data_IF_207096754417
#
_entry.id   IF_207096754417
#
_cell.length_a   1.000
_cell.length_b   1.000
_cell.length_c   1.000
_cell.angle_alpha   90.00
_cell.angle_beta   90.00
_cell.angle_gamma   90.00
#
_symmetry.space_group_name_H-M   'P 1'
#
loop_
_entity.id
_entity.type
_entity.pdbx_description
1 polymer ?
#
# COMPACT_ATOMS: atom_id res chain seq x y z
N UNK A 1 26.42 -6.46 27.97
CA UNK A 1 24.70 -6.65 28.33
C UNK A 1 24.93 -7.71 27.08
N UNK A 2 24.22 -8.36 27.23
CA UNK A 2 23.52 -9.32 25.80
C UNK A 2 22.85 -8.73 25.12
N UNK A 3 23.18 -8.51 23.89
CA UNK A 3 21.95 -8.03 22.55
C UNK A 3 20.86 -9.05 22.47
N UNK A 4 19.87 -8.31 22.60
CA UNK A 4 18.49 -8.95 22.95
C UNK A 4 18.26 -10.04 21.17
N UNK A 5 17.48 -11.48 20.62
CA UNK A 5 17.74 -11.83 19.78
C UNK A 5 16.41 -10.90 18.94
N UNK A 6 17.21 -11.15 17.38
CA UNK A 6 16.49 -10.19 16.46
C UNK A 6 15.17 -11.86 15.93
N UNK A 7 14.03 -11.42 16.57
CA UNK A 7 13.13 -12.36 15.80
C UNK A 7 12.22 -11.99 14.82
N UNK A 8 13.19 -12.89 13.90
CA UNK A 8 12.42 -12.96 12.62
C UNK A 8 11.59 -13.83 12.30
N UNK A 9 10.36 -13.31 12.38
CA UNK A 9 8.82 -14.47 12.01
C UNK A 9 8.84 -13.90 10.30
N UNK A 10 8.89 -14.89 9.83
CA UNK A 10 8.65 -14.63 8.39
C UNK A 10 7.39 -15.94 8.83
N UNK A 11 6.11 -15.26 8.35
CA UNK A 11 4.94 -16.65 8.11
C UNK A 11 4.68 -16.33 6.67
N UNK A 12 4.56 -17.34 6.19
CA UNK A 12 4.17 -17.11 5.00
C UNK A 12 2.68 -18.01 4.84
N UNK A 13 1.96 -17.07 5.01
CA UNK A 13 0.15 -17.09 4.64
C UNK A 13 0.24 -17.15 3.09
N UNK A 14 -0.33 -18.39 2.83
CA UNK A 14 -0.83 -18.39 1.23
C UNK A 14 -2.49 -18.34 1.22
N UNK A 15 -3.15 -17.03 1.08
CA UNK A 15 -4.70 -16.57 0.90
C UNK A 15 -4.80 -15.62 -0.41
N UNK A 16 -5.79 -15.30 -0.32
CA UNK A 16 -6.46 -13.87 -1.08
C UNK A 16 -6.91 -13.13 -0.04
N UNK A 17 -6.53 -11.65 -0.47
CA UNK A 17 -6.51 -10.32 -0.03
C UNK A 17 -8.00 -10.73 1.03
N UNK A 18 -9.24 -11.06 0.86
CA UNK A 18 -10.02 -11.27 1.46
C UNK A 18 -9.71 -12.32 2.69
N UNK A 19 -8.92 -13.39 2.73
CA UNK A 19 -8.12 -14.26 3.84
C UNK A 19 -7.48 -13.08 4.85
N UNK A 20 -7.27 -12.59 4.24
CA UNK A 20 -5.94 -11.78 5.44
C UNK A 20 -7.21 -10.86 6.43
N UNK A 21 -8.13 -10.03 5.32
CA UNK A 21 -9.19 -9.54 6.22
C UNK A 21 -9.66 -9.97 7.47
N UNK A 22 -10.23 -10.87 6.85
CA UNK A 22 -11.16 -12.06 7.66
C UNK A 22 -10.12 -12.84 8.72
N UNK A 23 -8.65 -12.88 8.74
CA UNK A 23 -7.80 -13.48 9.76
C UNK A 23 -7.68 -12.31 10.86
N UNK A 24 -7.67 -11.11 10.36
CA UNK A 24 -7.61 -9.48 11.05
C UNK A 24 -8.43 -9.70 12.18
N UNK A 25 -9.59 -9.51 11.48
CA UNK A 25 -10.90 -9.16 12.30
C UNK A 25 -10.88 -10.59 13.34
N UNK A 26 -10.80 -11.59 12.92
CA UNK A 26 -10.64 -13.21 14.42
C UNK A 26 -9.49 -12.15 15.11
N UNK A 27 -8.21 -11.86 14.98
CA UNK A 27 -7.20 -11.82 15.62
C UNK A 27 -7.67 -10.33 16.38
N UNK A 28 -8.35 -9.32 16.14
CA UNK A 28 -8.99 -8.05 16.90
C UNK A 28 -10.06 -8.46 17.99
N UNK A 29 -10.84 -9.41 17.62
CA UNK A 29 -11.78 -10.35 18.06
C UNK A 29 -11.03 -11.17 19.84
N UNK A 30 -9.86 -11.69 19.21
CA UNK A 30 -9.12 -12.27 20.06
C UNK A 30 -8.60 -10.81 21.22
N UNK A 31 -8.25 -10.03 20.30
CA UNK A 31 -7.20 -9.49 21.63
C UNK A 31 -8.72 -8.60 22.46
N UNK A 32 -9.55 -8.13 22.05
CA UNK A 32 -10.41 -7.44 22.48
C UNK A 32 -10.91 -8.72 23.42
N UNK A 33 -11.08 -9.94 23.51
CA UNK A 33 -11.56 -11.41 24.07
C UNK A 33 -10.36 -11.29 25.37
N UNK A 34 -9.13 -11.11 25.22
CA UNK A 34 -7.99 -11.04 26.33
C UNK A 34 -7.48 -9.90 26.63
N UNK A 35 -7.79 -9.23 26.35
CA UNK A 35 -7.02 -7.68 26.70
C UNK A 35 -8.84 -6.81 28.05
N UNK A 36 -9.35 -7.23 28.04
CA UNK A 36 -10.26 -7.23 29.22
C UNK A 36 -10.11 -7.79 30.67
N UNK A 37 -8.49 -8.53 30.78
CA UNK A 37 -8.65 -9.44 32.21
C UNK A 37 -7.43 -8.87 32.74
N UNK A 38 -6.80 -7.82 32.37
CA UNK A 38 -5.79 -7.13 33.56
C UNK A 38 -6.35 -5.53 34.01
N UNK A 39 -7.15 -6.19 34.38
CA UNK A 39 -7.77 -4.76 35.44
C UNK A 39 -7.01 -4.94 36.61
N UNK A 40 -6.05 -3.22 36.66
CA UNK A 40 -5.21 -2.93 38.23
C UNK A 40 -3.88 -2.45 37.75
N UNK A 41 -3.47 -2.12 36.30
CA UNK A 41 -2.13 -1.17 36.50
C UNK A 41 -2.37 0.65 36.97
N UNK A 42 -2.11 0.91 37.88
CA UNK A 42 -2.08 2.05 38.29
C UNK A 42 -1.73 2.94 37.30
N UNK A 43 -1.87 4.29 37.18
CA UNK A 43 -1.99 5.23 36.16
C UNK A 43 -0.76 5.56 36.59
N UNK A 44 0.46 5.84 36.16
CA UNK A 44 1.92 6.17 35.59
C UNK A 44 1.65 7.14 34.73
N UNK A 45 1.25 8.28 35.01
CA UNK A 45 1.38 9.42 33.69
C UNK A 45 2.92 9.67 32.87
N UNK A 46 3.20 8.82 32.84
CA UNK A 46 4.03 9.04 31.47
C UNK A 46 3.69 9.49 30.70
N UNK A 47 4.22 10.77 30.22
CA UNK A 47 4.15 11.83 28.63
C UNK A 47 4.16 11.12 28.02
N UNK A 48 3.17 10.25 27.45
CA UNK A 48 3.36 9.23 25.70
C UNK A 48 2.65 10.53 25.40
N UNK A 49 3.75 11.77 24.77
CA UNK A 49 3.35 12.60 23.35
C UNK A 49 2.37 11.03 22.53
N UNK A 50 0.93 11.43 22.68
CA UNK A 50 0.18 10.48 21.37
C UNK A 50 0.22 10.76 19.92
N UNK A 51 1.74 10.66 19.19
CA UNK A 51 1.97 10.58 17.99
C UNK A 51 1.29 9.98 17.55
N UNK A 52 0.13 10.58 16.30
CA UNK A 52 -0.86 10.34 16.10
C UNK A 52 -0.27 8.97 14.91
N UNK A 53 -0.84 8.80 14.35
CA UNK A 53 -0.83 7.70 13.40
C UNK A 53 -0.91 8.28 11.54
N UNK A 54 0.00 8.06 10.60
CA UNK A 54 0.09 8.55 9.79
C UNK A 54 0.83 7.66 8.93
N UNK A 55 0.03 7.42 7.55
CA UNK A 55 0.36 6.93 6.17
C UNK A 55 0.25 7.64 5.36
N UNK A 56 1.27 7.41 4.30
CA UNK A 56 1.58 7.94 2.86
C UNK A 56 1.95 6.48 1.64
N UNK A 57 0.66 6.29 0.69
CA UNK A 57 0.61 5.80 0.12
C UNK A 57 0.64 6.10 -1.17
N UNK A 58 1.60 5.44 -2.42
CA UNK A 58 1.42 6.16 -3.74
C UNK A 58 2.20 5.60 -4.85
N UNK A 59 2.76 6.16 -5.90
CA UNK A 59 3.24 5.71 -7.27
C UNK A 59 3.30 5.89 -8.03
N UNK A 60 3.95 5.37 -9.45
CA UNK A 60 3.88 5.95 -10.81
C UNK A 60 3.42 5.36 -11.67
N UNK A 61 2.87 5.43 -13.00
CA UNK A 61 3.61 4.41 -13.82
C UNK A 61 3.64 5.63 -15.23
N UNK A 62 4.35 4.90 -16.20
CA UNK A 62 5.36 5.51 -17.28
C UNK A 62 5.18 4.77 -18.60
N UNK A 63 4.19 4.56 -19.31
CA UNK A 63 4.63 4.26 -20.84
C UNK A 63 5.08 4.77 -21.71
N UNK A 64 6.06 4.72 -23.11
CA UNK A 64 6.30 5.31 -23.90
C UNK A 64 6.40 4.26 -25.20
N UNK A 65 5.87 5.11 -26.68
CA UNK A 65 5.53 4.18 -27.58
C UNK A 65 4.47 4.83 -28.78
N UNK A 66 4.23 4.37 -29.53
CA UNK A 66 2.99 5.01 -30.47
C UNK A 66 1.60 5.00 -29.73
N UNK A 67 1.43 3.93 -29.37
CA UNK A 67 0.24 3.51 -28.21
C UNK A 67 0.22 3.45 -27.12
N UNK A 68 -0.09 4.10 -25.99
CA UNK A 68 -0.08 3.94 -24.73
C UNK A 68 -0.71 3.94 -24.03
N UNK A 69 -0.77 3.03 -22.70
CA UNK A 69 -1.39 3.16 -21.56
C UNK A 69 -1.09 2.76 -20.21
N UNK A 70 -1.53 4.55 -19.34
CA UNK A 70 -0.76 4.68 -17.80
C UNK A 70 -2.48 4.17 -16.62
N UNK A 71 -2.46 3.22 -15.92
CA UNK A 71 -3.28 3.54 -14.96
C UNK A 71 -2.67 3.78 -13.71
N UNK A 72 -3.12 4.33 -12.47
CA UNK A 72 -3.02 4.59 -11.34
C UNK A 72 -4.32 4.38 -10.28
N UNK A 73 -4.29 3.40 -9.32
CA UNK A 73 -5.22 3.54 -8.24
C UNK A 73 -4.68 3.79 -7.02
N UNK A 74 -4.99 4.91 -6.09
CA UNK A 74 -4.15 5.25 -4.52
C UNK A 74 -5.68 4.99 -3.58
N UNK A 75 -5.99 4.22 -2.78
CA UNK A 75 -6.68 3.80 -1.84
C UNK A 75 -6.15 4.33 -0.02
N UNK A 76 -6.99 5.18 0.52
CA UNK A 76 -6.18 5.42 1.79
C UNK A 76 -7.50 5.69 2.90
N UNK A 77 -7.58 4.74 4.10
CA UNK A 77 -8.25 5.03 4.66
C UNK A 77 -7.76 4.66 6.05
N UNK A 78 -7.89 5.77 7.08
CA UNK A 78 -8.05 5.96 8.49
C UNK A 78 -8.87 5.90 9.05
N UNK A 79 -8.89 5.23 10.45
CA UNK A 79 -10.39 5.58 11.55
C UNK A 79 -9.36 5.11 13.14
N UNK A 80 -9.91 6.30 13.57
CA UNK A 80 -9.32 6.25 15.21
C UNK A 80 -10.86 5.55 15.82
N UNK A 81 -10.21 4.69 16.92
CA UNK A 81 -11.29 4.09 17.90
C UNK A 81 -10.86 4.15 19.28
N UNK A 82 -11.75 3.61 20.13
CA UNK A 82 -11.25 3.16 21.61
C UNK A 82 -10.45 1.95 21.41
N UNK A 83 -9.20 2.60 22.14
CA UNK A 83 -7.97 1.42 22.05
C UNK A 83 -7.43 1.19 21.04
N UNK A 84 -7.72 1.59 20.27
CA UNK A 84 -6.33 1.37 18.66
C UNK A 84 -6.64 2.50 17.75
N UNK A 85 -5.82 2.58 16.61
CA UNK A 85 -6.16 3.49 15.36
C UNK A 85 -5.85 2.44 14.55
N UNK A 86 -6.57 2.71 12.93
CA UNK A 86 -5.79 1.38 11.74
C UNK A 86 -5.91 2.25 10.93
N UNK A 87 -4.97 2.10 10.03
CA UNK A 87 -5.36 2.42 8.77
C UNK A 87 -4.81 1.40 7.81
N UNK A 88 -5.93 1.10 6.39
CA UNK A 88 -5.40 0.97 5.49
C UNK A 88 -5.40 1.19 3.96
N UNK A 89 -4.49 0.57 3.24
CA UNK A 89 -4.59 1.10 1.59
C UNK A 89 -3.91 0.16 0.87
N UNK A 90 -4.03 0.84 -0.10
CA UNK A 90 -3.63 0.08 -1.48
C UNK A 90 -3.04 1.30 -2.50
N UNK A 91 -1.97 0.77 -3.54
CA UNK A 91 -1.75 1.10 -4.24
C UNK A 91 -1.54 -0.01 -5.82
N UNK A 92 -2.02 0.55 -6.96
CA UNK A 92 -1.79 0.11 -7.90
C UNK A 92 -1.66 0.72 -9.18
N UNK A 93 -0.40 0.46 -9.74
CA UNK A 93 -0.04 1.16 -10.68
C UNK A 93 0.19 0.47 -11.98
N UNK A 94 -0.45 0.44 -13.48
CA UNK A 94 -0.01 -0.58 -14.39
C UNK A 94 0.50 0.51 -15.52
N UNK A 95 1.05 -0.15 -16.42
CA UNK A 95 1.84 0.53 -17.60
C UNK A 95 1.62 0.21 -18.76
N UNK A 96 1.38 0.32 -19.95
CA UNK A 96 1.43 -0.98 -21.36
C UNK A 96 2.16 0.38 -22.63
N UNK A 97 2.83 -0.33 -23.62
CA UNK A 97 3.10 0.76 -24.12
C UNK A 97 3.04 -0.56 -25.63
N UNK A 98 3.21 0.55 -27.04
CA UNK A 98 2.91 -0.31 -28.25
C UNK A 98 4.30 0.34 -29.16
N UNK A 99 4.68 -0.01 -29.80
CA UNK A 99 5.20 0.68 -31.13
C UNK A 99 5.52 -0.36 -32.26
N UNK A 100 5.31 0.26 -33.47
CA UNK A 100 5.77 -0.58 -35.16
C UNK A 100 7.20 -0.97 -35.02
N UNK A 101 8.34 -0.38 -34.25
CA UNK A 101 9.39 -0.25 -34.73
C UNK A 101 10.15 -1.21 -33.12
N UNK A 102 10.60 -2.49 -33.83
CA UNK A 102 11.26 -3.34 -32.40
C UNK A 102 12.32 -2.20 -31.47
N UNK A 103 11.82 -2.74 -30.26
CA UNK A 103 12.50 -2.09 -28.83
C UNK A 103 11.89 -0.77 -28.74
N UNK A 104 10.89 -0.21 -29.46
CA UNK A 104 10.25 0.97 -29.40
C UNK A 104 9.40 1.69 -28.59
N UNK A 105 9.08 0.40 -27.37
CA UNK A 105 8.29 0.19 -26.73
C UNK A 105 8.72 0.40 -25.16
N UNK A 106 8.23 1.12 -24.00
CA UNK A 106 8.60 0.83 -22.68
C UNK A 106 7.61 1.15 -22.01
N UNK A 107 7.85 0.50 -20.70
CA UNK A 107 6.94 0.60 -19.66
C UNK A 107 7.79 0.54 -18.38
N UNK A 108 7.03 0.93 -17.49
CA UNK A 108 7.27 1.27 -15.67
C UNK A 108 6.18 1.13 -14.94
N UNK A 109 6.06 0.56 -13.58
CA UNK A 109 5.35 1.03 -12.75
C UNK A 109 5.85 0.72 -11.36
N UNK A 110 5.73 1.31 -10.29
CA UNK A 110 6.06 1.31 -8.91
C UNK A 110 5.34 2.03 -7.67
N UNK A 111 5.32 1.45 -6.91
CA UNK A 111 4.70 1.55 -5.29
C UNK A 111 5.35 2.07 -4.55
N UNK A 112 4.83 2.90 -3.62
CA UNK A 112 5.52 2.82 -2.08
C UNK A 112 4.69 3.54 -1.31
N UNK A 113 5.59 2.92 0.16
CA UNK A 113 4.57 2.62 1.31
C UNK A 113 5.09 3.77 2.65
N UNK A 114 4.89 4.90 3.10
CA UNK A 114 5.79 4.87 4.66
C UNK A 114 4.76 5.55 5.40
N UNK A 115 4.77 4.55 6.91
CA UNK A 115 4.12 5.00 8.07
C UNK A 115 4.94 5.06 8.88
N UNK A 116 4.39 5.80 9.86
CA UNK A 116 4.50 6.63 11.16
C UNK A 116 3.70 5.97 12.17
N UNK A 117 3.76 5.70 13.51
CA UNK A 117 3.18 5.66 14.47
C UNK A 117 2.59 4.48 14.75
N UNK A 118 2.64 3.15 14.04
CA UNK A 118 2.27 1.93 14.12
C UNK A 118 2.76 1.22 14.89
N UNK A 119 2.42 0.27 15.54
CA UNK A 119 2.79 -0.75 16.32
C UNK A 119 3.02 -2.44 15.50
N UNK A 120 2.17 -2.18 14.59
CA UNK A 120 2.21 -3.14 13.48
C UNK A 120 2.00 -2.51 12.09
N UNK A 121 3.01 -3.03 11.15
CA UNK A 121 2.45 -2.95 10.10
C UNK A 121 2.71 -4.32 9.14
N UNK A 122 1.66 -4.44 8.32
CA UNK A 122 1.21 -5.32 7.30
C UNK A 122 1.36 -5.40 5.81
N UNK A 123 2.45 -5.60 5.25
CA UNK A 123 2.37 -4.58 3.65
C UNK A 123 2.40 -6.26 3.03
N UNK A 124 2.37 -6.10 1.83
CA UNK A 124 2.04 -7.31 0.42
C UNK A 124 2.68 -6.20 -0.59
N UNK A 125 3.65 -6.27 -0.96
CA UNK A 125 4.16 -6.10 -2.57
C UNK A 125 4.50 -6.71 -3.80
N UNK A 126 3.83 -6.57 -4.55
CA UNK A 126 4.12 -7.31 -6.14
C UNK A 126 4.69 -6.39 -7.71
N UNK A 127 5.43 -6.91 -8.29
CA UNK A 127 6.10 -5.91 -9.12
C UNK A 127 6.19 -7.11 -10.07
N UNK A 128 5.67 -6.83 -11.40
CA UNK A 128 6.09 -7.48 -12.67
C UNK A 128 5.78 -6.80 -13.75
N UNK A 129 6.40 -7.41 -14.77
CA UNK A 129 6.54 -6.84 -16.13
C UNK A 129 7.15 -7.80 -17.25
N UNK A 130 6.99 -6.98 -18.41
CA UNK A 130 7.29 -8.25 -19.45
C UNK A 130 8.03 -6.82 -20.72
N UNK A 131 8.86 -7.29 -21.76
CA UNK A 131 9.44 -6.72 -22.70
C UNK A 131 9.26 -7.99 -23.79
N UNK A 132 8.46 -7.52 -24.66
CA UNK A 132 8.34 -8.02 -26.36
C UNK A 132 8.71 -7.28 -27.45
N UNK A 133 9.01 -7.88 -28.66
CA UNK A 133 9.82 -6.90 -29.95
C UNK A 133 8.90 -5.50 -29.61
N UNK A 134 7.89 -5.61 -29.75
CA UNK A 134 7.26 -4.01 -30.09
C UNK A 134 6.47 -3.72 -29.23
N UNK A 135 5.93 -4.37 -27.82
CA UNK A 135 5.23 -4.09 -26.51
C UNK A 135 6.30 -4.40 -25.12
N UNK A 136 5.79 -3.30 -24.46
CA UNK A 136 6.30 -3.68 -22.72
C UNK A 136 5.16 -3.40 -21.96
N UNK A 137 4.71 -4.19 -21.23
CA UNK A 137 3.83 -3.77 -19.92
C UNK A 137 5.16 -3.72 -18.26
N UNK A 138 4.50 -3.25 -17.21
CA UNK A 138 4.80 -3.28 -16.05
C UNK A 138 3.62 -3.10 -15.25
N UNK A 139 3.35 -3.40 -14.44
CA UNK A 139 2.62 -3.54 -12.94
C UNK A 139 3.01 -3.20 -11.81
N UNK A 140 3.19 -2.70 -10.99
CA UNK A 140 3.13 -3.11 -9.41
C UNK A 140 1.95 -2.64 -8.91
N UNK A 141 1.38 -3.15 -7.22
CA UNK A 141 0.87 -3.34 -6.56
C UNK A 141 1.47 -3.40 -4.85
N UNK A 142 0.55 -2.44 -4.05
CA UNK A 142 0.90 -2.68 -2.87
C UNK A 142 -0.60 -2.44 -1.74
N UNK A 143 -0.71 -3.51 -0.74
CA UNK A 143 -1.31 -3.44 -0.20
C UNK A 143 -0.78 -3.07 1.66
N UNK A 144 -2.02 -2.24 2.34
CA UNK A 144 -1.35 -2.22 3.98
C UNK A 144 -1.98 -2.05 4.80
N UNK A 145 -1.40 -2.76 5.86
CA UNK A 145 -2.61 -2.50 6.81
C UNK A 145 -1.67 -2.24 8.40
N UNK A 146 -1.88 -1.10 9.04
CA UNK A 146 -1.26 -0.41 9.84
C UNK A 146 -2.40 -0.05 10.94
N UNK A 147 -1.53 -0.91 12.19
CA UNK A 147 -2.20 -0.74 13.69
C UNK A 147 -1.42 0.31 14.94
N UNK A 148 -1.84 0.83 15.32
CA UNK A 148 -1.41 1.22 16.62
C UNK A 148 -2.65 0.66 18.14
N UNK A 149 -2.29 0.36 18.85
CA UNK A 149 -2.40 -0.13 20.21
C UNK A 149 -2.92 0.85 21.34
N UNK A 150 -3.26 1.21 21.41
CA UNK A 150 -3.07 2.76 22.58
C UNK A 150 -2.32 2.09 23.92
N UNK A 151 -1.60 2.96 24.62
CA UNK A 151 -0.93 1.73 25.61
C UNK A 151 -0.26 0.70 25.29
N UNK A 152 -0.09 0.36 24.04
CA UNK A 152 1.03 -0.38 24.01
C UNK A 152 2.34 -0.30 23.51
N UNK A 153 3.39 -0.37 23.58
CA UNK A 153 4.65 0.14 23.14
C UNK A 153 5.35 -0.78 23.15
N UNK A 154 5.71 -1.69 21.83
CA UNK A 154 6.56 -2.30 21.52
C UNK A 154 7.79 -1.99 21.68
N UNK A 155 8.61 -2.25 22.55
CA UNK A 155 10.59 -1.63 22.57
C UNK A 155 11.52 -1.44 21.86
N UNK A 156 11.24 -1.17 20.84
CA UNK A 156 12.02 -1.32 19.87
C UNK A 156 11.17 -1.11 18.15
N UNK A 157 10.39 -0.35 17.86
CA UNK A 157 9.79 -0.03 16.67
C UNK A 157 8.67 -0.97 16.49
N UNK A 158 8.07 -0.92 15.05
CA UNK A 158 7.01 -1.52 14.55
C UNK A 158 7.45 -2.94 14.46
N UNK A 159 6.65 -3.79 14.30
CA UNK A 159 6.24 -5.22 14.01
C UNK A 159 5.94 -5.29 12.67
N UNK A 160 7.03 -5.38 11.22
CA UNK A 160 6.63 -5.70 10.14
C UNK A 160 6.45 -6.92 9.64
N UNK A 161 4.94 -6.82 9.11
CA UNK A 161 4.86 -8.54 8.40
C UNK A 161 4.94 -8.10 6.92
N UNK A 162 6.13 -8.39 6.16
CA UNK A 162 6.06 -8.79 4.72
C UNK A 162 5.25 -10.01 4.15
N UNK A 163 4.40 -9.78 3.52
CA UNK A 163 3.42 -11.17 2.70
C UNK A 163 3.65 -11.31 1.29
N UNK A 164 4.53 -12.02 0.80
CA UNK A 164 5.01 -12.46 -0.15
C UNK A 164 4.41 -13.82 -0.85
N UNK A 165 3.65 -12.84 -1.64
CA UNK A 165 2.92 -14.24 -2.29
C UNK A 165 3.54 -15.25 -3.72
N UNK A 166 4.02 -16.05 -3.74
CA UNK A 166 4.53 -17.08 -4.81
C UNK A 166 4.08 -17.00 -6.08
N UNK A 167 3.86 -15.91 -7.08
CA UNK A 167 4.15 -16.24 -8.30
C UNK A 167 2.20 -16.02 -9.12
N UNK A 168 1.50 -15.39 -8.36
CA UNK A 168 0.45 -15.02 -9.51
C UNK A 168 1.22 -14.36 -10.48
N UNK A 169 1.65 -14.67 -11.71
CA UNK A 169 1.27 -14.26 -12.94
C UNK A 169 -0.23 -13.29 -13.25
N UNK A 170 -0.13 -12.00 -12.55
CA UNK A 170 -0.91 -11.04 -13.49
C UNK A 170 -0.53 -11.05 -14.52
N UNK A 171 -1.58 -11.62 -15.46
CA UNK A 171 -2.11 -11.18 -17.21
C UNK A 171 -2.32 -9.93 -17.08
N UNK A 172 -1.73 -8.89 -17.04
CA UNK A 172 -2.57 -7.43 -17.72
C UNK A 172 -3.29 -7.91 -18.19
N UNK A 173 -4.91 -7.31 -17.57
CA UNK A 173 -6.54 -7.87 -18.24
C UNK A 173 -6.24 -7.09 -19.27
N UNK A 174 -6.12 -8.15 -20.63
CA UNK A 174 -5.85 -7.54 -22.00
C UNK A 174 -6.49 -6.26 -22.47
N UNK A 175 -6.43 -5.12 -21.51
CA UNK A 175 -6.20 -4.03 -22.36
C UNK A 175 -5.22 -3.50 -23.17
N UNK A 176 -5.34 -3.86 -24.11
CA UNK A 176 -4.11 -3.34 -25.32
C UNK A 176 -4.30 -2.03 -25.43
N UNK A 177 -3.57 -0.84 -25.85
CA UNK A 177 -3.92 0.58 -25.92
C UNK A 177 -4.91 0.05 -27.14
N UNK A 178 -6.08 1.13 -26.69
CA UNK A 178 -6.59 1.24 -28.37
C UNK A 178 -5.42 2.55 -28.61
N UNK A 179 -6.24 2.35 -30.27
CA UNK A 179 -5.13 3.42 -30.97
C UNK A 179 -4.97 5.21 -30.07
N UNK A 180 -3.50 5.39 -30.01
CA UNK A 180 -3.74 6.70 -28.98
C UNK A 180 -3.13 6.82 -27.89
N UNK A 181 -3.15 7.26 -27.09
CA UNK A 181 -2.11 7.48 -25.71
C UNK A 181 -2.90 8.09 -24.84
N UNK A 182 -3.25 7.13 -23.60
CA UNK A 182 -4.11 7.07 -22.61
C UNK A 182 -3.46 7.08 -20.93
N UNK A 183 -4.09 8.16 -20.11
CA UNK A 183 -3.56 8.10 -18.94
C UNK A 183 -4.91 8.50 -17.52
N UNK A 184 -5.03 7.16 -16.98
CA UNK A 184 -6.32 7.49 -16.06
C UNK A 184 -6.14 7.20 -14.33
N UNK A 185 -6.10 8.52 -13.36
CA UNK A 185 -5.34 7.77 -12.45
C UNK A 185 -6.58 8.40 -11.31
N UNK A 186 -6.72 7.61 -10.36
CA UNK A 186 -7.75 7.55 -9.21
C UNK A 186 -7.15 8.09 -8.05
N UNK A 187 -7.20 8.50 -7.00
CA UNK A 187 -6.90 8.64 -5.38
C UNK A 187 -7.81 9.17 -4.87
N UNK A 188 -7.95 8.05 -3.54
CA UNK A 188 -9.13 8.48 -2.14
C UNK A 188 -8.50 8.15 -1.05
N UNK A 189 -8.75 9.30 -0.53
CA UNK A 189 -8.24 9.48 1.09
C UNK A 189 -9.36 9.62 1.91
N UNK A 190 -9.44 8.57 3.36
CA UNK A 190 -10.51 9.36 4.26
C UNK A 190 -10.21 9.09 5.69
N UNK A 191 -10.30 10.00 6.34
CA UNK A 191 -9.94 9.52 7.51
C UNK A 191 -11.19 10.17 8.84
N UNK A 192 -10.91 8.99 9.84
CA UNK A 192 -12.18 9.40 10.59
C UNK A 192 -11.48 9.05 12.09
N UNK A 193 -12.06 10.55 12.81
CA UNK A 193 -11.24 10.21 14.35
C UNK A 193 -11.34 11.94 14.88
N UNK A 194 -10.82 12.07 16.39
CA UNK A 194 -10.72 13.89 16.47
C UNK A 194 -10.23 14.44 15.78
N UNK A 195 -8.47 14.36 15.50
CA UNK A 195 -7.64 14.95 14.96
C UNK A 195 -7.36 14.41 13.97
N UNK A 196 -7.95 14.51 12.57
CA UNK A 196 -7.77 13.24 11.55
C UNK A 196 -7.37 14.50 10.11
N UNK A 197 -6.63 14.07 9.69
CA UNK A 197 -6.19 14.32 8.06
C UNK A 197 -6.11 13.72 6.95
N UNK A 198 -6.75 13.98 6.17
CA UNK A 198 -6.80 12.91 4.72
C UNK A 198 -6.59 14.02 3.23
N UNK A 199 -5.63 13.89 2.71
CA UNK A 199 -4.89 14.51 1.15
C UNK A 199 -5.20 13.54 0.18
N UNK A 200 -4.73 14.11 -0.93
CA UNK A 200 -4.29 13.12 -2.13
C UNK A 200 -3.56 14.10 -3.57
N UNK A 201 -3.15 13.44 -4.19
CA UNK A 201 -2.21 14.34 -5.29
C UNK A 201 -2.37 13.25 -6.48
N UNK A 202 -2.53 13.83 -7.56
CA UNK A 202 -2.84 12.88 -8.41
C UNK A 202 -2.45 13.92 -9.89
N UNK A 203 -1.61 13.32 -10.84
CA UNK A 203 -1.30 13.86 -11.87
C UNK A 203 -1.33 12.89 -13.08
N UNK A 204 -1.62 13.27 -14.17
CA UNK A 204 -2.08 12.74 -15.37
C UNK A 204 -1.08 13.48 -16.50
N UNK A 205 -0.33 12.85 -17.85
CA UNK A 205 0.12 13.18 -18.68
C UNK A 205 0.18 12.84 -20.00
N UNK A 206 -0.55 12.59 -21.06
CA UNK A 206 -0.29 11.97 -22.27
C UNK A 206 0.42 13.16 -23.30
N UNK A 207 1.20 12.61 -24.15
CA UNK A 207 1.66 12.98 -25.22
C UNK A 207 1.24 12.58 -26.40
N UNK A 208 0.67 12.49 -27.96
CA UNK A 208 0.47 11.73 -28.80
C UNK A 208 1.16 11.25 -29.36
N UNK A 209 1.20 9.97 -29.25
CA UNK A 209 2.30 9.02 -30.29
C UNK A 209 3.78 9.35 -29.56
N UNK A 210 3.81 9.09 -28.27
CA UNK A 210 5.14 9.33 -27.68
C UNK A 210 4.90 8.44 -26.14
N UNK A 211 3.91 9.57 -25.22
CA UNK A 211 3.79 8.77 -23.71
C UNK A 211 2.87 9.08 -23.26
N UNK A 212 2.59 8.10 -22.69
CA UNK A 212 1.89 8.69 -21.23
C UNK A 212 2.38 7.96 -19.66
N UNK A 213 1.91 8.91 -18.75
CA UNK A 213 2.22 9.10 -17.05
C UNK A 213 1.17 9.35 -16.35
N UNK A 214 1.30 8.66 -15.29
CA UNK A 214 0.17 8.86 -14.39
C UNK A 214 1.20 9.15 -12.77
N UNK A 215 0.51 9.82 -11.71
CA UNK A 215 1.63 9.66 -10.38
C UNK A 215 -0.26 9.91 -9.51
N UNK A 216 0.05 9.41 -8.43
CA UNK A 216 -0.83 9.39 -7.41
C UNK A 216 -0.13 9.30 -5.89
N UNK A 217 -0.82 10.09 -5.10
CA UNK A 217 -0.02 10.02 -3.57
C UNK A 217 -0.88 9.74 -2.46
N UNK A 218 -1.65 9.19 -1.73
CA UNK A 218 -2.70 9.55 -0.63
C UNK A 218 -1.92 9.64 0.68
N UNK A 219 -2.64 10.72 1.54
CA UNK A 219 -2.41 10.54 2.84
C UNK A 219 -3.26 10.55 3.61
N UNK A 220 -3.14 9.97 4.96
CA UNK A 220 -4.60 9.97 5.78
C UNK A 220 -3.71 10.08 7.17
N UNK A 221 -4.11 10.87 8.81
CA UNK A 221 -3.36 10.45 9.70
C UNK A 221 -4.37 10.36 10.74
N UNK A 222 -4.72 9.68 11.45
CA UNK A 222 -5.44 9.46 12.99
C UNK A 222 -5.24 10.12 13.88
#
# INVERSE_FOLDING_TARGET
MPTPPKVKSSASIVGEPHDVLELFERRIEWAERFGAHHGGAKHHEAGSSEEGQIAVVGGNAAAAGQDTLTTGLVQNFAADKDGYSIIVGDAIFEASAQSPEPGGATATASTFLAVSGADFIIEYESSHGGLGPNDAWASSELYYVALDIKGWSPGGGPVVIELHQPGHHFQPSGHQPSDGNYAHVIARAESHGADNLSATLTNALTIENQFSFVNAIGVVAV
#
